data_IF_586703374942
#
_entry.id   IF_586703374942
#
_cell.length_a   1.000
_cell.length_b   1.000
_cell.length_c   1.000
_cell.angle_alpha   90.00
_cell.angle_beta   90.00
_cell.angle_gamma   90.00
#
_symmetry.space_group_name_H-M   'P 1'
#
loop_
_entity.id
_entity.type
_entity.pdbx_description
1 polymer ?
#
# COMPACT_ATOMS: atom_id res chain seq x y z
N UNK A 1 -0.16 -22.64 -6.98
CA UNK A 1 0.89 -21.15 -6.08
C UNK A 1 2.02 -21.09 -7.43
N UNK A 2 2.19 -22.14 -8.52
CA UNK A 2 3.01 -21.80 -9.47
C UNK A 2 3.09 -21.55 -10.42
N UNK A 3 2.97 -19.70 -10.34
CA UNK A 3 2.89 -19.00 -11.72
C UNK A 3 4.07 -18.50 -12.46
N UNK A 4 5.16 -19.06 -12.06
CA UNK A 4 6.44 -18.79 -11.85
C UNK A 4 6.98 -17.49 -12.02
N UNK A 5 6.41 -16.68 -11.53
CA UNK A 5 7.14 -15.54 -11.09
C UNK A 5 8.16 -15.09 -10.64
N UNK A 6 9.78 -14.94 -10.74
CA UNK A 6 11.08 -14.13 -10.44
C UNK A 6 10.93 -13.14 -10.28
N UNK A 7 11.57 -12.29 -9.24
CA UNK A 7 11.57 -11.22 -8.88
C UNK A 7 12.79 -10.77 -8.97
N UNK A 8 13.40 -9.25 -8.83
CA UNK A 8 14.67 -9.26 -8.81
C UNK A 8 14.95 -8.04 -7.49
N UNK A 9 13.91 -7.30 -7.09
CA UNK A 9 13.90 -6.25 -6.02
C UNK A 9 12.73 -6.42 -5.56
N UNK A 10 12.42 -6.21 -3.86
CA UNK A 10 11.45 -6.48 -3.22
C UNK A 10 11.61 -5.15 -2.76
N UNK A 11 9.83 -4.28 -2.72
CA UNK A 11 9.69 -2.70 -1.76
C UNK A 11 8.75 -3.41 -0.77
N UNK A 12 9.11 -2.75 0.35
CA UNK A 12 7.88 -3.28 1.52
C UNK A 12 7.70 -1.46 2.53
N UNK A 13 6.67 -1.34 3.04
CA UNK A 13 6.76 -0.69 4.21
C UNK A 13 7.13 -0.59 5.40
N UNK A 14 7.65 0.23 6.28
CA UNK A 14 8.19 -0.47 7.55
C UNK A 14 7.18 -0.64 8.78
N UNK A 15 5.63 -1.39 7.95
CA UNK A 15 5.13 -1.77 9.12
C UNK A 15 4.45 -3.61 8.45
N UNK A 16 5.12 -3.67 10.24
CA UNK A 16 5.06 -5.44 10.16
C UNK A 16 4.28 -6.27 9.43
N UNK A 17 3.51 -6.18 9.00
CA UNK A 17 2.22 -6.95 8.68
C UNK A 17 2.43 -7.26 6.98
N UNK A 18 2.81 -6.02 5.95
CA UNK A 18 3.12 -5.66 4.60
C UNK A 18 5.13 -6.19 4.64
N UNK A 19 5.61 -6.27 5.64
CA UNK A 19 6.69 -6.95 5.47
C UNK A 19 6.27 -8.78 5.89
N UNK A 20 6.04 -9.15 6.63
CA UNK A 20 5.65 -10.62 6.79
C UNK A 20 4.67 -11.18 5.64
N UNK A 21 3.79 -10.38 4.96
CA UNK A 21 3.38 -10.61 3.75
C UNK A 21 4.26 -11.04 2.25
N UNK A 22 5.85 -10.12 2.77
CA UNK A 22 6.57 -9.89 1.52
C UNK A 22 6.90 -11.07 1.80
N UNK A 23 7.40 -11.94 2.91
CA UNK A 23 8.14 -12.79 3.68
C UNK A 23 7.58 -13.88 3.34
N UNK A 24 6.18 -14.10 3.39
CA UNK A 24 5.76 -15.11 2.97
C UNK A 24 5.10 -15.91 1.57
N UNK A 25 5.45 -14.50 0.54
CA UNK A 25 6.02 -14.61 -0.74
C UNK A 25 6.77 -15.03 -0.94
N UNK A 26 8.25 -14.34 -0.36
CA UNK A 26 9.67 -14.64 -1.04
C UNK A 26 9.32 -16.11 -0.05
N UNK A 27 9.45 -16.52 0.74
CA UNK A 27 9.14 -17.76 1.31
C UNK A 27 8.69 -19.19 0.10
N UNK A 28 7.33 -18.68 -0.35
CA UNK A 28 6.42 -19.59 -0.80
C UNK A 28 7.02 -19.66 -2.68
N UNK A 29 7.55 -18.68 -2.82
CA UNK A 29 8.69 -18.96 -4.28
C UNK A 29 9.41 -19.00 -4.19
N UNK A 30 10.36 -19.07 -3.08
CA UNK A 30 11.66 -19.47 -2.92
C UNK A 30 12.74 -18.37 -3.49
N UNK A 31 12.57 -17.12 -2.99
CA UNK A 31 13.16 -16.05 -3.58
C UNK A 31 13.63 -15.16 -2.40
N UNK A 32 13.84 -15.91 -1.19
CA UNK A 32 14.23 -15.20 0.25
C UNK A 32 15.81 -14.47 0.33
N UNK A 33 16.31 -14.78 -0.77
CA UNK A 33 17.53 -14.04 -1.05
C UNK A 33 17.49 -12.80 -1.89
N UNK A 34 16.14 -12.49 -2.31
CA UNK A 34 16.22 -11.41 -2.71
C UNK A 34 16.65 -10.08 -1.85
N UNK A 35 16.90 -8.81 -2.52
CA UNK A 35 17.43 -7.03 -1.77
C UNK A 35 15.45 -7.05 -1.31
N UNK A 36 15.84 -6.51 -0.20
CA UNK A 36 14.53 -5.81 0.07
C UNK A 36 14.76 -4.43 0.81
N UNK A 37 13.92 -3.72 0.50
CA UNK A 37 13.87 -2.31 0.25
C UNK A 37 13.12 -2.05 1.49
N UNK A 38 12.86 -0.84 2.64
CA UNK A 38 12.00 -0.50 3.23
C UNK A 38 11.93 0.83 3.54
N UNK A 39 10.43 1.36 3.12
CA UNK A 39 10.20 3.24 3.44
C UNK A 39 8.95 3.29 4.03
N UNK A 40 9.25 4.19 4.61
CA UNK A 40 7.87 4.52 5.83
C UNK A 40 6.63 4.88 4.21
N UNK A 41 7.17 5.77 3.44
CA UNK A 41 6.91 6.19 1.98
C UNK A 41 5.92 5.47 1.60
N UNK A 42 5.75 4.07 1.79
CA UNK A 42 4.99 2.66 1.62
C UNK A 42 4.05 2.59 2.99
N UNK A 43 4.09 3.10 3.75
CA UNK A 43 3.42 3.29 4.74
C UNK A 43 1.56 3.56 4.39
N UNK A 44 0.72 2.55 5.23
CA UNK A 44 -0.87 3.13 5.42
C UNK A 44 -0.95 4.36 5.38
N UNK A 45 -2.09 4.89 5.23
CA UNK A 45 -2.60 6.09 5.43
C UNK A 45 -2.44 6.38 7.02
N UNK A 46 -1.77 7.29 7.55
CA UNK A 46 -2.10 7.61 8.51
C UNK A 46 -3.54 8.43 9.38
N UNK A 47 -4.01 7.90 9.95
CA UNK A 47 -5.50 7.98 10.53
C UNK A 47 -5.15 8.79 11.78
N UNK A 48 -4.45 8.40 13.15
CA UNK A 48 -4.35 9.41 14.22
C UNK A 48 -4.95 9.12 15.36
N UNK A 49 -5.97 10.12 15.24
CA UNK A 49 -7.18 10.64 16.40
C UNK A 49 -8.46 9.14 16.22
N UNK A 50 -8.30 8.88 14.97
CA UNK A 50 -8.91 7.51 14.71
C UNK A 50 -8.07 6.08 14.09
N UNK A 51 -6.96 6.24 14.52
CA UNK A 51 -6.11 4.83 14.96
C UNK A 51 -7.32 4.03 16.02
N UNK A 52 -7.40 2.94 15.33
CA UNK A 52 -8.17 1.92 16.46
C UNK A 52 -9.67 2.09 15.95
N UNK A 53 -10.29 2.93 15.07
CA UNK A 53 -11.56 3.03 14.82
C UNK A 53 -11.73 2.30 13.79
N UNK A 54 -12.68 1.43 13.26
CA UNK A 54 -13.39 0.93 12.06
C UNK A 54 -13.26 2.05 11.09
N UNK A 55 -13.50 1.56 9.67
CA UNK A 55 -14.26 2.41 8.34
C UNK A 55 -15.51 3.02 9.22
N UNK A 56 -16.41 2.47 9.69
CA UNK A 56 -17.98 3.05 9.75
C UNK A 56 -17.11 3.88 11.31
N UNK A 57 -16.84 3.45 12.19
CA UNK A 57 -16.66 5.04 13.35
C UNK A 57 -15.45 5.66 12.63
N UNK A 58 -14.54 5.42 11.85
CA UNK A 58 -13.77 6.33 11.24
C UNK A 58 -14.27 7.71 10.30
N UNK A 59 -15.39 6.96 9.96
CA UNK A 59 -16.42 7.83 8.24
C UNK A 59 -17.40 8.86 9.70
N UNK A 60 -17.53 8.00 10.74
CA UNK A 60 -18.49 9.05 11.76
C UNK A 60 -17.75 10.13 12.54
N UNK A 61 -16.66 10.18 12.38
CA UNK A 61 -15.85 10.98 13.61
C UNK A 61 -14.59 11.45 12.29
N UNK A 62 -14.66 12.85 12.89
CA UNK A 62 -13.15 13.88 12.28
C UNK A 62 -12.29 13.74 13.38
N UNK A 63 -11.38 13.28 13.10
CA UNK A 63 -9.91 12.88 14.37
C UNK A 63 -9.12 14.03 13.61
N UNK A 64 -8.71 15.30 14.46
CA UNK A 64 -7.45 15.75 14.94
C UNK A 64 -6.34 15.22 15.46
N UNK A 65 -4.68 14.78 14.93
CA UNK A 65 -4.21 14.41 16.14
C UNK A 65 -4.19 15.01 17.69
N UNK A 66 -4.26 13.72 18.62
CA UNK A 66 -4.34 14.37 19.99
C UNK A 66 -3.20 14.12 20.67
N UNK A 67 -2.40 14.49 21.14
CA UNK A 67 -1.03 13.93 22.18
C UNK A 67 -1.35 13.41 23.24
N UNK A 68 -2.38 13.23 23.94
CA UNK A 68 -3.01 12.23 25.14
C UNK A 68 -3.27 10.84 23.74
N UNK A 69 -3.32 10.98 22.65
CA UNK A 69 -4.09 9.74 22.34
C UNK A 69 -3.30 8.68 22.45
N UNK A 70 -3.53 7.23 22.67
CA UNK A 70 -2.94 5.98 23.49
C UNK A 70 -1.69 5.31 22.34
N UNK A 71 -1.65 5.74 21.51
CA UNK A 71 -0.94 5.54 20.09
C UNK A 71 0.03 6.13 19.85
N UNK A 72 -0.20 7.27 20.20
CA UNK A 72 1.02 9.15 19.97
C UNK A 72 2.45 8.46 20.45
N UNK A 73 2.49 8.27 21.32
CA UNK A 73 4.23 7.80 21.59
C UNK A 73 4.51 6.48 20.68
N UNK A 74 3.71 5.26 20.64
CA UNK A 74 4.31 4.12 20.03
C UNK A 74 4.16 4.42 18.54
N UNK A 75 3.89 5.25 17.98
CA UNK A 75 3.87 5.43 16.61
C UNK A 75 4.52 6.59 16.58
N UNK A 76 4.71 8.13 16.51
CA UNK A 76 5.42 9.26 16.49
C UNK A 76 6.69 9.47 16.86
N UNK A 77 7.39 8.23 18.34
CA UNK A 77 8.50 8.33 18.85
C UNK A 77 8.68 6.70 18.28
N UNK A 78 8.69 6.42 17.59
CA UNK A 78 9.30 4.68 17.64
C UNK A 78 10.42 4.94 16.30
N UNK A 79 11.49 4.13 16.85
CA UNK A 79 13.15 4.35 16.15
C UNK A 79 12.65 4.46 14.73
N UNK A 80 12.50 3.80 14.72
CA UNK A 80 12.07 3.58 12.77
C UNK A 80 11.54 4.51 12.28
N UNK A 81 11.34 6.13 12.70
CA UNK A 81 10.94 7.20 12.04
C UNK A 81 12.40 8.19 12.35
N UNK A 82 13.41 7.63 13.46
CA UNK A 82 14.03 8.55 13.83
C UNK A 82 14.53 9.75 12.71
N UNK A 83 14.77 8.83 11.61
CA UNK A 83 15.42 9.93 10.40
C UNK A 83 14.15 10.60 9.75
N UNK A 84 12.77 10.68 10.16
CA UNK A 84 12.28 11.23 9.65
C UNK A 84 11.76 12.97 10.30
N UNK A 85 11.84 13.67 9.67
CA UNK A 85 11.56 15.28 9.98
C UNK A 85 10.16 15.58 10.69
N UNK A 86 9.85 16.04 11.47
CA UNK A 86 8.47 16.53 12.22
C UNK A 86 7.47 16.96 10.97
N UNK A 87 7.61 17.70 9.96
CA UNK A 87 7.18 18.17 8.78
C UNK A 87 6.80 16.99 7.48
N UNK A 88 7.84 15.43 7.55
CA UNK A 88 7.64 14.98 6.97
C UNK A 88 6.53 13.38 7.45
N UNK A 89 6.64 13.44 8.58
CA UNK A 89 5.79 12.58 9.51
C UNK A 89 4.18 13.46 9.97
N UNK A 90 3.25 12.77 8.65
CA UNK A 90 2.32 13.57 9.00
C UNK A 90 1.10 13.39 9.91
N UNK A 91 1.02 14.31 10.84
CA UNK A 91 -0.01 14.61 12.05
C UNK A 91 -1.18 13.77 11.99
N UNK A 92 -1.94 13.80 10.08
CA UNK A 92 -3.04 13.36 9.91
C UNK A 92 -2.95 13.26 8.17
N UNK A 93 -3.10 11.75 8.02
CA UNK A 93 -2.92 12.19 6.15
C UNK A 93 -4.49 12.11 5.81
N UNK A 94 -5.11 12.68 4.77
CA UNK A 94 -5.79 12.20 3.37
C UNK A 94 -5.55 10.88 2.34
N UNK A 95 -6.67 11.03 1.83
CA UNK A 95 -5.63 10.03 0.75
C UNK A 95 -4.62 10.59 -0.15
N UNK A 96 -5.14 11.84 -0.72
CA UNK A 96 -4.32 13.22 -1.47
C UNK A 96 -2.62 13.14 -0.65
N UNK A 97 -2.53 13.07 0.85
CA UNK A 97 -1.41 13.24 1.52
C UNK A 97 -0.58 12.18 1.55
N UNK A 98 -1.04 11.06 1.60
CA UNK A 98 -0.57 9.78 1.09
C UNK A 98 0.09 9.11 0.16
N UNK A 99 -0.74 9.81 -1.18
CA UNK A 99 -0.18 9.83 -2.67
C UNK A 99 0.95 10.66 -2.62
N UNK A 100 0.82 11.68 -2.41
CA UNK A 100 2.31 12.92 -2.33
C UNK A 100 3.37 12.63 -1.53
N UNK A 101 3.45 11.55 -0.82
CA UNK A 101 4.47 11.28 -0.01
C UNK A 101 4.77 9.63 -0.45
N UNK A 102 3.88 8.70 -1.37
CA UNK A 102 4.36 7.84 -1.87
C UNK A 102 4.40 7.87 -3.28
N UNK A 103 4.36 8.75 -3.83
CA UNK A 103 4.73 8.95 -5.22
C UNK A 103 5.89 9.37 -5.72
N UNK A 104 6.66 10.38 -4.96
CA UNK A 104 8.29 10.69 -5.42
C UNK A 104 8.76 9.39 -4.96
N UNK A 105 8.65 8.06 -3.74
CA UNK A 105 9.45 7.15 -4.02
C UNK A 105 8.95 5.75 -4.89
N UNK A 106 8.18 5.85 -5.31
CA UNK A 106 7.54 5.29 -6.96
C UNK A 106 8.84 5.88 -8.16
N UNK A 107 8.68 7.07 -8.14
CA UNK A 107 9.21 8.10 -9.52
C UNK A 107 11.06 7.61 -8.98
N UNK A 108 11.39 7.85 -8.18
CA UNK A 108 12.86 8.23 -7.20
C UNK A 108 13.22 6.73 -6.97
N UNK A 109 12.86 5.68 -6.77
CA UNK A 109 13.41 4.31 -5.89
C UNK A 109 12.67 2.99 -7.14
N UNK A 110 11.35 3.37 -7.34
CA UNK A 110 10.87 1.86 -7.98
C UNK A 110 11.19 1.98 -9.74
N UNK A 111 10.90 3.10 -10.53
CA UNK A 111 10.65 3.06 -12.00
C UNK A 111 12.09 3.03 -12.60
N UNK A 112 13.04 3.95 -11.46
CA UNK A 112 14.57 3.39 -12.09
C UNK A 112 14.42 1.64 -12.09
N UNK A 113 14.58 1.12 -11.32
CA UNK A 113 14.57 -0.44 -11.26
C UNK A 113 13.90 -0.86 -12.33
N UNK A 114 12.38 -0.70 -12.59
CA UNK A 114 11.58 -1.20 -13.58
C UNK A 114 12.29 -0.98 -14.79
N UNK A 115 12.86 0.63 -15.16
CA UNK A 115 14.01 1.04 -16.61
C UNK A 115 14.77 -0.12 -16.43
N UNK A 116 15.62 -0.54 -15.43
CA UNK A 116 16.87 -1.47 -15.40
C UNK A 116 16.57 -2.90 -16.20
N UNK A 117 15.05 -3.16 -16.48
CA UNK A 117 14.37 -4.45 -16.69
C UNK A 117 13.94 -5.50 -15.52
N UNK A 118 14.43 -4.84 -14.24
CA UNK A 118 14.16 -5.97 -13.25
C UNK A 118 12.77 -6.01 -13.00
N UNK A 119 12.02 -7.27 -12.41
CA UNK A 119 10.98 -7.43 -12.16
C UNK A 119 10.99 -6.87 -10.57
N UNK A 120 10.10 -6.30 -10.41
CA UNK A 120 9.54 -5.80 -8.83
C UNK A 120 8.50 -6.31 -8.38
N UNK A 121 8.61 -6.43 -6.88
CA UNK A 121 7.23 -6.89 -6.04
C UNK A 121 7.32 -5.88 -5.17
N UNK A 122 6.02 -5.41 -4.87
CA UNK A 122 5.26 -4.80 -3.82
C UNK A 122 4.64 -4.98 -2.54
N UNK A 123 4.87 -5.04 -1.44
CA UNK A 123 3.93 -5.64 -0.31
C UNK A 123 3.60 -4.46 -0.11
N UNK A 124 2.78 -3.37 0.06
CA UNK A 124 2.31 -2.00 1.17
C UNK A 124 0.71 -2.50 1.52
N UNK A 125 0.17 -1.79 1.36
CA UNK A 125 -1.29 -1.57 2.25
C UNK A 125 -2.09 -0.30 0.95
N UNK A 126 -3.68 -1.02 1.47
CA UNK A 126 -4.37 -0.13 0.11
C UNK A 126 -4.42 1.08 -0.14
N UNK A 127 -4.12 2.03 1.10
CA UNK A 127 -4.00 3.39 0.45
C UNK A 127 -3.08 3.68 -0.01
N UNK A 128 -2.03 2.93 0.39
CA UNK A 128 -0.80 3.61 -0.28
C UNK A 128 -0.42 3.28 -1.96
N UNK A 129 -1.27 1.90 -1.94
CA UNK A 129 -0.83 1.04 -3.42
C UNK A 129 -2.19 1.93 -4.44
N UNK A 130 -3.63 2.57 -3.81
CA UNK A 130 -4.18 3.05 -4.21
C UNK A 130 -4.00 4.33 -4.93
N UNK A 131 -2.79 5.01 -4.36
CA UNK A 131 -1.81 6.15 -4.84
C UNK A 131 -0.84 5.70 -6.13
N UNK A 132 -0.36 4.39 -6.12
CA UNK A 132 0.62 3.92 -7.06
C UNK A 132 -0.36 3.61 -8.34
N UNK A 133 -1.19 2.99 -8.53
CA UNK A 133 -2.59 2.72 -9.00
C UNK A 133 -3.32 3.56 -9.66
N UNK A 134 -3.44 5.15 -9.10
CA UNK A 134 -3.96 6.43 -9.40
C UNK A 134 -3.06 6.91 -10.36
N UNK A 135 -2.19 6.92 -10.23
CA UNK A 135 -0.57 6.90 -11.28
C UNK A 135 -1.00 6.48 -12.31
N UNK A 136 -0.48 5.36 -12.33
CA UNK A 136 -0.82 4.37 -13.29
C UNK A 136 -1.69 4.47 -13.94
N UNK A 137 -2.92 4.15 -13.67
CA UNK A 137 -4.09 4.31 -14.58
C UNK A 137 -4.84 5.52 -15.10
N UNK A 138 -3.73 7.07 -14.26
CA UNK A 138 -4.76 8.20 -14.49
C UNK A 138 -5.84 8.62 -14.32
N UNK A 139 -6.08 7.89 -12.99
CA UNK A 139 -7.61 7.64 -12.57
C UNK A 139 -7.53 8.88 -11.98
N UNK A 140 -9.42 9.51 -11.92
CA UNK A 140 -9.56 10.72 -11.25
C UNK A 140 -9.71 10.51 -9.98
N UNK A 141 -9.77 11.90 -9.10
CA UNK A 141 -10.24 11.90 -7.71
C UNK A 141 -11.51 11.22 -6.87
N UNK A 142 -12.67 11.13 -8.02
CA UNK A 142 -14.19 10.29 -8.00
C UNK A 142 -13.84 9.01 -8.37
N UNK A 143 -12.68 8.33 -9.09
CA UNK A 143 -12.49 6.67 -9.46
C UNK A 143 -11.88 6.20 -8.51
N UNK A 144 -10.30 7.03 -8.22
CA UNK A 144 -9.97 6.58 -6.78
C UNK A 144 -10.62 6.26 -5.55
N UNK A 145 -11.64 6.80 -5.56
CA UNK A 145 -12.48 6.76 -4.11
C UNK A 145 -13.41 5.44 -3.92
N UNK A 146 -13.91 4.90 -5.58
CA UNK A 146 -14.71 3.74 -5.70
C UNK A 146 -13.58 2.68 -5.37
N UNK A 147 -11.87 2.98 -6.24
CA UNK A 147 -11.65 1.83 -6.02
C UNK A 147 -11.22 0.99 -4.70
N UNK A 148 -11.59 -0.20 -4.70
CA UNK A 148 -11.68 -1.06 -3.56
C UNK A 148 -10.06 -2.26 -3.94
N UNK A 149 -9.11 -2.45 -3.30
CA UNK A 149 -8.04 -3.10 -3.61
C UNK A 149 -8.43 -4.29 -2.49
N UNK A 150 -8.71 -6.00 -3.11
CA UNK A 150 -8.77 -6.88 -2.86
C UNK A 150 -7.51 -6.76 -1.38
N UNK A 151 -7.33 -7.33 -0.05
CA UNK A 151 -6.40 -7.32 0.73
C UNK A 151 -5.87 -9.46 0.27
N UNK A 152 -4.94 -9.24 0.19
CA UNK A 152 -3.46 -10.56 -0.02
C UNK A 152 -3.74 -10.94 -1.23
N UNK A 153 -4.66 -10.03 -2.26
CA UNK A 153 -4.55 -10.92 -3.58
C UNK A 153 -3.62 -10.21 -4.74
N UNK A 154 -2.68 -10.85 -4.92
CA UNK A 154 -1.38 -10.30 -6.05
C UNK A 154 -1.88 -9.39 -6.86
N UNK A 155 -1.92 -8.63 -7.24
CA UNK A 155 -1.99 -7.59 -9.03
C UNK A 155 -0.72 -7.31 -10.00
N UNK A 156 -0.98 -7.54 -10.94
CA UNK A 156 0.20 -8.02 -11.93
C UNK A 156 -0.04 -6.59 -12.96
N UNK A 157 0.86 -5.97 -13.39
CA UNK A 157 0.86 -4.64 -14.19
C UNK A 157 1.99 -5.20 -15.31
N UNK A 158 1.19 -5.29 -16.45
CA UNK A 158 2.50 -5.37 -17.43
C UNK A 158 2.59 -3.51 -18.02
N UNK A 159 3.55 -2.91 -17.95
CA UNK A 159 3.89 -1.60 -18.28
C UNK A 159 4.69 -1.33 -19.34
N UNK A 160 4.53 -0.72 -20.59
CA UNK A 160 5.06 -0.18 -21.47
C UNK A 160 6.45 0.65 -21.09
N UNK A 161 7.26 0.79 -21.87
CA UNK A 161 8.27 2.10 -21.87
C UNK A 161 8.18 3.04 -21.20
N UNK A 162 7.22 3.93 -21.10
CA UNK A 162 6.37 5.00 -20.56
C UNK A 162 5.89 4.64 -19.42
N UNK A 163 6.18 3.56 -18.79
CA UNK A 163 5.62 3.40 -17.54
C UNK A 163 3.99 2.95 -17.51
N UNK A 164 3.39 2.61 -18.72
CA UNK A 164 2.12 3.52 -18.68
C UNK A 164 1.08 1.61 -18.84
N UNK A 165 0.40 1.40 -18.16
CA UNK A 165 -0.12 -0.13 -18.46
C UNK A 165 -0.65 -0.24 -19.88
N UNK A 166 -0.61 -2.03 -19.80
CA UNK A 166 -0.66 -2.04 -21.78
C UNK A 166 -1.64 -2.77 -21.46
N UNK A 167 -2.19 -3.32 -20.57
CA UNK A 167 -3.14 -4.24 -20.15
C UNK A 167 -3.88 -3.81 -18.76
N UNK A 168 -5.41 -3.87 -18.26
CA UNK A 168 -5.87 -3.52 -17.33
C UNK A 168 -5.27 -4.59 -16.46
N UNK A 169 -4.82 -4.31 -14.98
CA UNK A 169 -4.21 -4.80 -13.99
C UNK A 169 -5.50 -6.21 -13.50
N UNK A 170 -4.36 -7.21 -13.64
CA UNK A 170 -5.05 -8.64 -13.49
C UNK A 170 -4.85 -8.99 -11.82
N UNK A 171 -5.61 -9.60 -11.01
CA UNK A 171 -5.62 -10.50 -9.97
C UNK A 171 -4.78 -11.52 -10.24
N UNK A 172 -4.05 -12.42 -9.23
CA UNK A 172 -3.63 -13.51 -9.72
C UNK A 172 -4.62 -14.21 -8.37
N UNK A 173 -5.44 -15.36 -9.17
CA UNK A 173 -6.63 -16.39 -7.97
C UNK A 173 -7.55 -16.60 -8.94
N UNK A 174 -8.37 -17.58 -8.15
CA UNK A 174 -9.50 -17.85 -8.58
C UNK A 174 -10.34 -17.19 -8.41
N UNK A 175 -11.55 -16.91 -9.56
CA UNK A 175 -12.39 -15.66 -9.69
C UNK A 175 -13.30 -15.80 -8.44
N UNK A 176 -13.65 -16.55 -7.65
CA UNK A 176 -14.35 -17.34 -6.52
C UNK A 176 -13.77 -16.67 -5.14
N UNK A 177 -12.27 -16.63 -4.99
CA UNK A 177 -11.26 -16.07 -4.33
C UNK A 177 -11.33 -14.67 -4.29
N UNK A 178 -11.24 -14.10 -5.67
CA UNK A 178 -10.94 -12.98 -6.11
C UNK A 178 -12.54 -11.66 -5.49
N UNK A 179 -12.98 -12.48 -6.21
CA UNK A 179 -14.76 -11.97 -6.16
C UNK A 179 -15.11 -11.95 -4.58
N UNK A 180 -14.89 -13.09 -3.44
CA UNK A 180 -14.99 -13.16 -2.18
C UNK A 180 -14.13 -11.84 -1.29
N UNK A 181 -12.87 -11.63 -1.95
CA UNK A 181 -11.64 -10.71 -1.37
C UNK A 181 -12.52 -9.20 -1.26
N UNK A 182 -12.79 -8.99 -3.02
CA UNK A 182 -13.19 -7.72 -3.09
C UNK A 182 -14.75 -7.19 -2.80
N UNK A 183 -15.78 -8.59 -2.53
CA UNK A 183 -17.11 -8.12 -1.61
C UNK A 183 -16.85 -7.90 0.17
N UNK A 184 -15.83 -8.58 0.56
CA UNK A 184 -15.40 -8.34 1.91
C UNK A 184 -15.11 -6.98 2.20
N UNK A 185 -13.94 -6.51 1.13
CA UNK A 185 -13.30 -5.05 1.23
C UNK A 185 -14.52 -3.87 1.18
N UNK A 186 -15.42 -4.03 0.57
CA UNK A 186 -16.53 -3.13 0.36
C UNK A 186 -17.47 -3.34 1.25
N UNK A 187 -17.63 -4.75 2.02
CA UNK A 187 -18.15 -4.91 3.08
C UNK A 187 -18.23 -3.82 4.61
N UNK A 188 -16.34 -3.82 4.50
CA UNK A 188 -16.02 -2.96 5.92
C UNK A 188 -16.52 -2.05 5.48
N UNK A 189 -16.92 -1.00 4.96
CA UNK A 189 -17.08 0.50 4.71
C UNK A 189 -18.74 0.40 5.08
N UNK A 190 -19.73 -0.64 4.88
CA UNK A 190 -20.80 -0.81 5.37
C UNK A 190 -20.84 -1.22 7.29
N UNK A 191 -21.52 0.40 7.97
CA UNK A 191 -21.49 -0.07 9.05
C UNK A 191 -22.60 -0.85 9.69
N UNK A 192 -22.37 -1.78 10.22
CA UNK A 192 -22.68 -3.32 10.93
C UNK A 192 -23.77 -2.85 11.49
N UNK A 193 -25.11 -3.18 11.08
CA UNK A 193 -26.55 -2.37 11.68
C UNK A 193 -26.71 -2.99 12.97
#
# INVERSE_FOLDING_TARGET
IDAGYEFDICFTSVQKRAIWTLWTVLDATDQMWLPVVRTWRLNERHYWGLTGLNKAETAAKHGEAQPDHPFYSNISKDHRYADITEDQLPSCESLKDTIARALPFWNEEIVPQIKEGKRVLIAAHGNSLRGIVKHLEGLSEEAIMELNLPTAIPMVYELDKNFKPIKPMQFLGDEETVRKAMEAVAAQGKAKK
#
